data_IF_590391083890
#
_entry.id   IF_590391083890
#
_cell.length_a   1.000
_cell.length_b   1.000
_cell.length_c   1.000
_cell.angle_alpha   90.00
_cell.angle_beta   90.00
_cell.angle_gamma   90.00
#
_symmetry.space_group_name_H-M   'P 1'
#
loop_
_entity.id
_entity.type
_entity.pdbx_description
1 polymer ?
#
# COMPACT_ATOMS: atom_id res chain seq x y z
N UNK A 1 -12.82 -39.67 30.44
CA UNK A 1 -13.40 -38.26 30.03
C UNK A 1 -13.12 -37.56 29.80
N UNK A 2 -12.89 -37.20 28.61
CA UNK A 2 -11.59 -35.96 27.81
C UNK A 2 -12.51 -35.37 27.69
N UNK A 3 -12.85 -34.35 28.74
CA UNK A 3 -13.52 -32.45 28.26
C UNK A 3 -12.37 -31.94 27.36
N UNK A 4 -12.75 -32.16 25.82
CA UNK A 4 -12.38 -31.37 25.16
C UNK A 4 -12.81 -29.81 25.69
N UNK A 5 -11.68 -29.29 25.55
CA UNK A 5 -11.89 -27.75 25.55
C UNK A 5 -11.91 -26.92 24.21
N UNK A 6 -12.96 -26.88 23.94
CA UNK A 6 -13.27 -26.07 22.75
C UNK A 6 -12.97 -24.81 23.36
N UNK A 7 -11.55 -24.36 23.07
CA UNK A 7 -11.36 -23.44 22.45
C UNK A 7 -12.04 -22.37 21.59
N UNK A 8 -13.14 -21.46 22.26
CA UNK A 8 -13.67 -20.41 21.38
C UNK A 8 -12.97 -19.75 20.46
N UNK A 9 -13.00 -19.77 19.25
CA UNK A 9 -12.30 -18.98 18.31
C UNK A 9 -12.23 -17.50 18.66
N UNK A 10 -10.98 -16.99 19.49
CA UNK A 10 -11.19 -15.71 19.43
C UNK A 10 -11.70 -14.76 18.03
N UNK A 11 -12.84 -13.65 18.34
CA UNK A 11 -13.21 -12.83 17.50
C UNK A 11 -12.40 -12.41 17.55
N UNK A 12 -11.67 -12.21 16.30
CA UNK A 12 -10.43 -11.94 15.26
C UNK A 12 -11.07 -9.95 15.15
N UNK A 13 -10.86 -9.26 15.70
CA UNK A 13 -11.91 -7.93 15.29
C UNK A 13 -11.70 -7.74 13.72
N UNK A 14 -12.96 -7.65 13.24
CA UNK A 14 -12.57 -7.50 11.89
C UNK A 14 -12.12 -5.78 11.28
N UNK A 15 -10.37 -6.34 10.27
CA UNK A 15 -10.24 -5.28 10.16
C UNK A 15 -11.02 -4.52 9.13
N UNK A 16 -11.59 -4.64 8.62
CA UNK A 16 -12.55 -4.01 7.54
C UNK A 16 -12.25 -4.36 6.33
N UNK A 17 -10.89 -5.01 6.61
CA UNK A 17 -10.11 -5.04 5.08
C UNK A 17 -10.66 -5.87 4.36
N UNK A 18 -9.89 -6.09 3.12
CA UNK A 18 -10.67 -7.34 2.06
C UNK A 18 -9.15 -8.20 2.36
N UNK A 19 -9.37 -9.62 3.59
CA UNK A 19 -8.55 -10.36 3.70
C UNK A 19 -8.10 -11.68 2.14
N UNK A 20 -9.02 -11.90 1.59
CA UNK A 20 -9.10 -12.72 0.70
C UNK A 20 -9.31 -12.40 -0.66
N UNK A 21 -8.67 -12.80 -2.00
CA UNK A 21 -9.16 -12.39 -3.09
C UNK A 21 -8.37 -13.42 -4.03
N UNK A 22 -9.33 -13.81 -5.10
CA UNK A 22 -8.71 -15.06 -5.68
C UNK A 22 -8.05 -14.67 -6.66
N UNK A 23 -6.70 -15.35 -6.91
CA UNK A 23 -5.60 -14.56 -8.06
C UNK A 23 -5.99 -14.34 -9.08
N UNK A 24 -6.69 -15.50 -9.93
CA UNK A 24 -6.97 -15.20 -10.89
C UNK A 24 -7.90 -13.90 -11.32
N UNK A 25 -8.60 -13.73 -10.69
CA UNK A 25 -9.42 -12.57 -10.48
C UNK A 25 -8.29 -10.95 -10.32
N UNK A 26 -7.46 -11.10 -9.64
CA UNK A 26 -7.03 -9.96 -9.47
C UNK A 26 -5.71 -9.78 -10.69
N UNK A 27 -5.26 -11.40 -11.55
CA UNK A 27 -4.50 -11.12 -12.51
C UNK A 27 -5.41 -10.85 -13.51
N UNK A 28 -6.54 -11.11 -14.18
CA UNK A 28 -7.40 -10.29 -15.12
C UNK A 28 -7.64 -8.86 -14.67
N UNK A 29 -7.83 -8.62 -13.69
CA UNK A 29 -8.58 -6.96 -13.64
C UNK A 29 -6.88 -6.23 -14.11
N UNK A 30 -5.80 -6.75 -13.21
CA UNK A 30 -4.26 -5.86 -13.27
C UNK A 30 -4.12 -5.72 -15.13
N UNK A 31 -4.35 -7.34 -15.79
CA UNK A 31 -4.37 -7.36 -16.88
C UNK A 31 -5.38 -6.36 -17.77
N UNK A 32 -6.35 -6.10 -17.27
CA UNK A 32 -6.85 -5.33 -18.06
C UNK A 32 -6.75 -3.54 -17.77
N UNK A 33 -5.74 -3.37 -16.46
CA UNK A 33 -5.82 -1.94 -16.59
C UNK A 33 -4.31 -1.81 -17.12
N UNK A 34 -3.41 -2.75 -17.38
CA UNK A 34 -2.03 -2.73 -17.92
C UNK A 34 -2.12 -2.84 -19.36
N UNK A 35 -3.35 -3.20 -20.05
CA UNK A 35 -3.87 -3.28 -21.64
C UNK A 35 -4.64 -1.54 -22.22
N UNK A 36 -4.74 -1.12 -20.82
CA UNK A 36 -5.89 0.24 -20.55
C UNK A 36 -4.67 1.51 -20.88
N UNK A 37 -3.78 1.25 -19.82
CA UNK A 37 -2.34 1.71 -20.21
C UNK A 37 -1.73 2.21 -21.53
N UNK A 38 -1.76 0.69 -21.87
CA UNK A 38 -0.61 0.91 -23.46
C UNK A 38 -0.95 0.99 -24.64
N UNK A 39 -2.35 1.18 -24.91
CA UNK A 39 -3.75 1.53 -25.97
C UNK A 39 -3.38 2.76 -25.37
N UNK A 40 -3.62 3.04 -24.46
CA UNK A 40 -3.99 5.18 -24.62
C UNK A 40 -2.28 5.65 -24.28
N UNK A 41 -1.24 5.33 -24.21
CA UNK A 41 -0.13 5.68 -24.36
C UNK A 41 0.05 6.42 -25.33
N UNK A 42 0.67 7.80 -24.73
CA UNK A 42 1.09 9.09 -26.47
C UNK A 42 2.34 8.55 -26.69
N UNK A 43 2.48 8.77 -27.95
CA UNK A 43 3.72 8.62 -28.75
C UNK A 43 5.18 8.78 -28.25
N UNK A 44 5.56 8.28 -27.44
CA UNK A 44 7.33 8.62 -27.27
C UNK A 44 7.12 9.09 -26.24
N UNK A 45 6.12 8.90 -25.10
CA UNK A 45 6.23 9.11 -23.70
C UNK A 45 6.88 7.76 -22.71
N UNK A 46 7.42 7.97 -21.70
CA UNK A 46 7.49 6.82 -21.05
C UNK A 46 5.91 5.77 -20.69
N UNK A 47 6.22 4.89 -20.36
CA UNK A 47 5.51 3.72 -20.57
C UNK A 47 4.64 4.78 -18.38
N UNK A 48 3.44 4.93 -18.32
CA UNK A 48 2.65 4.90 -16.95
C UNK A 48 3.32 3.87 -16.06
N UNK A 49 3.60 4.41 -14.78
CA UNK A 49 3.56 3.15 -13.79
C UNK A 49 2.45 2.78 -12.81
N UNK A 50 1.96 1.51 -12.58
CA UNK A 50 0.83 1.34 -11.97
C UNK A 50 0.99 1.27 -10.31
N UNK A 51 0.23 2.46 -9.85
CA UNK A 51 0.28 2.29 -8.16
C UNK A 51 -0.96 1.59 -7.86
N UNK A 52 -1.34 0.45 -7.48
CA UNK A 52 -2.19 -0.60 -6.92
C UNK A 52 -2.59 0.72 -5.07
N UNK A 53 -3.57 0.86 -4.94
CA UNK A 53 -3.97 1.62 -4.24
C UNK A 53 -4.48 0.69 -2.99
N UNK A 54 -3.87 0.60 -1.97
CA UNK A 54 -4.26 -0.99 -1.00
C UNK A 54 -4.75 -0.41 0.11
N UNK A 55 -5.38 0.58 0.16
CA UNK A 55 -5.70 1.16 1.91
C UNK A 55 -7.17 -0.10 1.90
N UNK A 56 -7.54 -0.51 1.38
CA UNK A 56 -9.24 -1.51 1.68
C UNK A 56 -8.78 -2.69 1.62
N UNK A 57 -7.51 -3.39 1.36
CA UNK A 57 -7.25 -4.83 1.53
C UNK A 57 -6.24 -4.63 2.60
N UNK A 58 -5.90 -6.16 2.61
CA UNK A 58 -4.51 -6.71 3.89
C UNK A 58 -3.41 -7.36 3.20
N UNK A 59 -2.78 -7.40 3.81
CA UNK A 59 -1.37 -7.81 3.35
C UNK A 59 -1.45 -9.33 2.29
N UNK A 60 -2.06 -10.58 3.01
CA UNK A 60 -2.18 -11.44 1.62
C UNK A 60 -2.42 -11.13 0.13
N UNK A 61 -3.73 -10.02 -0.02
CA UNK A 61 -3.91 -9.98 -0.81
C UNK A 61 -2.89 -8.69 -1.87
N UNK A 62 -2.22 -7.86 -1.32
CA UNK A 62 -1.09 -6.65 -1.43
C UNK A 62 0.20 -8.18 -1.75
N UNK A 63 0.68 -8.97 -1.08
CA UNK A 63 1.58 -10.18 -1.44
C UNK A 63 1.56 -11.02 -3.27
N UNK A 64 0.03 -10.75 -3.22
CA UNK A 64 -0.68 -11.48 -4.69
C UNK A 64 0.03 -10.64 -5.61
N UNK A 65 0.22 -9.31 -5.79
CA UNK A 65 0.85 -8.32 -6.59
C UNK A 65 1.89 -7.97 -6.84
N UNK A 66 2.92 -9.11 -6.18
CA UNK A 66 4.60 -8.93 -6.67
C UNK A 66 4.67 -10.12 -7.66
N UNK A 67 3.70 -11.19 -7.62
CA UNK A 67 3.73 -12.46 -8.71
C UNK A 67 3.02 -11.37 -9.47
N UNK A 68 2.93 -10.69 -9.69
CA UNK A 68 2.33 -9.92 -11.40
C UNK A 68 3.15 -8.82 -11.56
N UNK A 69 4.05 -8.77 -10.87
CA UNK A 69 5.05 -7.87 -10.94
C UNK A 69 4.89 -6.01 -10.96
N UNK A 70 3.42 -6.07 -10.03
CA UNK A 70 2.97 -4.71 -9.55
C UNK A 70 3.74 -4.68 -8.02
N UNK A 71 4.31 -3.43 -7.79
CA UNK A 71 5.51 -3.60 -6.65
C UNK A 71 5.20 -1.77 -5.70
N UNK A 72 4.62 -1.45 -6.87
CA UNK A 72 3.85 0.16 -6.03
C UNK A 72 2.63 0.05 -5.47
N UNK A 73 2.46 0.59 -4.25
CA UNK A 73 1.36 0.33 -3.57
C UNK A 73 0.89 1.85 -3.01
N UNK A 74 0.16 2.35 -2.94
CA UNK A 74 -0.68 3.08 -2.52
C UNK A 74 -1.72 3.21 -1.63
N UNK A 75 -0.94 3.96 -0.06
CA UNK A 75 -2.03 4.02 1.11
C UNK A 75 -2.36 5.83 1.75
N UNK A 76 -3.24 5.53 2.39
CA UNK A 76 -3.77 6.65 3.02
C UNK A 76 -3.58 7.22 4.72
N UNK A 77 -3.59 5.96 5.43
CA UNK A 77 -4.16 6.47 6.54
C UNK A 77 -2.61 5.35 7.08
N UNK A 78 -1.94 6.35 8.21
CA UNK A 78 -0.66 5.48 8.67
C UNK A 78 -1.04 4.05 9.82
N UNK A 79 -2.12 4.30 10.79
CA UNK A 79 -2.71 3.62 11.51
C UNK A 79 -2.78 1.98 10.59
N UNK A 80 -3.47 2.13 9.46
CA UNK A 80 -3.75 1.48 8.41
C UNK A 80 -2.30 0.24 8.04
N UNK A 81 -1.86 1.39 7.86
CA UNK A 81 -0.43 0.37 6.32
C UNK A 81 0.83 0.02 7.11
N UNK A 82 0.89 1.16 8.21
CA UNK A 82 2.04 0.62 9.00
C UNK A 82 1.99 -1.11 9.54
N UNK A 83 1.10 -1.39 10.16
CA UNK A 83 0.73 -2.78 10.26
C UNK A 83 0.45 -3.83 9.57
N UNK A 84 0.31 -3.49 8.04
CA UNK A 84 1.09 -4.39 6.93
C UNK A 84 2.03 -4.33 6.26
N UNK A 85 3.21 -3.28 6.67
CA UNK A 85 4.57 -3.37 6.48
C UNK A 85 5.26 -4.40 6.55
N UNK A 86 5.36 -5.09 7.79
CA UNK A 86 5.62 -5.87 8.33
C UNK A 86 5.74 -7.59 7.82
N UNK A 87 4.12 -7.59 6.86
CA UNK A 87 3.91 -8.64 6.55
C UNK A 87 3.88 -9.00 5.05
N UNK A 88 4.46 -7.64 4.32
CA UNK A 88 4.48 -7.66 2.95
C UNK A 88 5.57 -7.69 2.43
N UNK A 89 5.86 -8.21 1.62
CA UNK A 89 7.14 -8.54 0.69
C UNK A 89 8.44 -7.20 0.57
N UNK A 90 9.42 -6.80 1.24
CA UNK A 90 10.55 -5.69 1.50
C UNK A 90 10.70 -4.97 -0.52
N UNK A 91 9.83 -5.72 -1.25
CA UNK A 91 10.34 -5.29 -2.44
C UNK A 91 8.77 -4.17 -2.88
N UNK A 92 7.84 -4.23 -1.88
CA UNK A 92 6.96 -2.97 -2.53
C UNK A 92 7.74 -1.81 -1.86
N UNK A 93 7.20 -0.74 -2.90
CA UNK A 93 7.68 0.43 -2.60
C UNK A 93 6.20 1.27 -2.13
N UNK A 94 6.12 2.13 -1.09
CA UNK A 94 4.89 2.94 -0.45
C UNK A 94 4.99 4.14 -0.99
N UNK A 95 3.77 4.55 -1.57
CA UNK A 95 3.36 5.72 -2.22
C UNK A 95 2.14 5.99 -1.04
N UNK A 96 2.28 7.40 -0.62
CA UNK A 96 1.91 8.01 0.02
C UNK A 96 0.75 8.84 -0.96
N UNK A 97 -0.72 8.47 -0.52
CA UNK A 97 -1.74 9.38 -1.75
C UNK A 97 -2.74 9.69 -0.92
N UNK A 98 -2.28 10.00 0.61
CA UNK A 98 -3.45 10.88 1.24
C UNK A 98 -2.78 12.08 2.18
N UNK A 99 -4.09 12.93 2.96
CA UNK A 99 -3.59 13.78 3.25
C UNK A 99 -2.39 13.68 4.30
N UNK A 100 -1.64 14.52 4.07
CA UNK A 100 -0.52 14.32 5.30
C UNK A 100 -0.46 15.40 6.57
N UNK A 101 -1.04 15.33 7.88
CA UNK A 101 -0.35 16.00 8.89
C UNK A 101 0.91 16.10 9.16
N UNK A 102 1.68 17.23 9.33
CA UNK A 102 2.92 17.43 9.77
C UNK A 102 3.55 16.36 11.20
N UNK A 103 2.75 16.55 11.94
CA UNK A 103 2.91 15.47 13.26
C UNK A 103 3.43 14.22 13.25
N UNK A 104 2.59 13.31 11.31
CA UNK A 104 2.48 12.69 11.20
C UNK A 104 4.07 11.86 9.95
N UNK A 105 4.63 12.99 9.61
CA UNK A 105 5.73 13.09 8.62
C UNK A 105 6.24 11.74 9.27
N UNK A 106 7.18 12.19 10.83
CA UNK A 106 8.02 10.96 11.37
C UNK A 106 7.90 9.67 11.42
N UNK A 107 6.10 9.70 11.23
CA UNK A 107 5.70 8.05 11.61
C UNK A 107 5.82 7.44 10.39
N UNK A 108 5.88 8.35 9.05
CA UNK A 108 5.58 7.61 7.66
C UNK A 108 6.89 7.60 6.59
N UNK A 109 7.78 8.70 7.22
CA UNK A 109 8.76 8.96 5.96
C UNK A 109 9.83 8.21 6.01
N UNK A 110 10.34 7.42 6.27
CA UNK A 110 11.44 5.91 6.70
C UNK A 110 10.62 4.82 5.68
N UNK A 111 9.45 5.08 5.32
CA UNK A 111 8.94 3.58 4.64
C UNK A 111 8.28 4.28 3.19
N UNK A 112 8.17 5.18 2.93
CA UNK A 112 7.78 6.22 1.48
C UNK A 112 8.78 6.29 0.22
N UNK A 113 8.48 6.18 -0.42
CA UNK A 113 9.41 6.11 -1.81
C UNK A 113 8.38 7.54 -2.33
N UNK A 114 7.33 7.50 -2.33
CA UNK A 114 6.59 8.92 -2.95
C UNK A 114 5.80 9.43 -2.35
N UNK A 115 5.83 11.00 -1.83
CA UNK A 115 4.45 11.82 -1.42
C UNK A 115 3.85 12.37 -2.35
N UNK A 116 2.20 12.24 -2.65
CA UNK A 116 1.54 13.18 -3.54
C UNK A 116 1.15 13.93 -3.59
N UNK A 117 0.69 14.04 -2.27
CA UNK A 117 -0.03 14.70 -1.60
C UNK A 117 0.29 16.46 -1.31
N UNK A 118 1.69 16.75 -1.17
CA UNK A 118 2.57 17.78 -0.49
C UNK A 118 1.63 19.00 -0.80
N UNK A 119 0.58 19.85 -0.22
CA UNK A 119 0.11 21.08 -0.71
C UNK A 119 -0.16 22.04 0.16
N UNK A 120 1.27 22.11 1.17
CA UNK A 120 2.17 23.04 1.84
C UNK A 120 2.95 23.33 2.35
N UNK A 121 3.54 24.45 2.50
CA UNK A 121 5.05 24.61 2.47
C UNK A 121 5.40 24.40 4.22
N UNK A 122 4.43 24.57 5.24
CA UNK A 122 4.87 24.08 5.99
C UNK A 122 5.40 22.19 5.93
N UNK A 123 3.97 21.54 5.52
CA UNK A 123 4.08 20.47 5.12
C UNK A 123 5.67 19.79 4.05
N UNK A 124 6.26 20.54 3.84
CA UNK A 124 7.13 20.45 2.58
C UNK A 124 8.50 20.51 3.93
N UNK A 125 8.18 21.65 4.33
CA UNK A 125 9.53 21.77 5.44
C UNK A 125 9.69 20.74 6.36
N UNK A 126 9.18 19.96 7.01
CA UNK A 126 8.87 18.88 7.68
C UNK A 126 9.17 17.52 6.53
N UNK A 127 8.80 17.71 5.77
CA UNK A 127 9.21 16.53 5.07
C UNK A 127 10.89 15.96 4.61
N UNK A 128 11.21 17.95 4.09
CA UNK A 128 12.60 17.74 4.29
C UNK A 128 13.25 17.95 5.59
N UNK A 129 13.06 17.99 6.26
CA UNK A 129 14.20 18.14 7.52
C UNK A 129 14.15 16.53 8.29
N UNK A 130 12.92 15.92 8.15
CA UNK A 130 12.88 14.40 8.45
C UNK A 130 13.55 13.20 7.82
N UNK A 131 13.44 14.02 6.34
CA UNK A 131 14.42 13.03 4.79
C UNK A 131 15.85 13.11 5.31
N UNK A 132 16.20 13.92 5.82
CA UNK A 132 17.37 15.22 6.16
C UNK A 132 18.03 13.97 7.20
N UNK A 133 17.05 13.68 8.19
CA UNK A 133 17.77 12.87 9.51
C UNK A 133 17.51 11.67 9.39
N UNK A 134 17.20 11.24 7.82
CA UNK A 134 17.15 9.63 8.19
C UNK A 134 18.32 9.30 6.52
N UNK A 135 18.89 10.42 5.83
CA UNK A 135 19.77 10.03 4.60
C UNK A 135 18.98 9.96 3.19
#
# INVERSE_FOLDING_TARGET
MDEKMQETPEKQASTGLVEHLEPEVLRRNVSKVLEELDKNRFQNSPPARLVAVTKTVGPDVINQLKALNILDIGENRAQVALPKLPKIAPEFRLHWIGRLQTNKVKGIIDHVCMLHTLDRLALAQEVQRRAAEHG
#
